data_IF_368993966907
#
_entry.id   IF_368993966907
#
_cell.length_a   1.000
_cell.length_b   1.000
_cell.length_c   1.000
_cell.angle_alpha   90.00
_cell.angle_beta   90.00
_cell.angle_gamma   90.00
#
_symmetry.space_group_name_H-M   'P 1'
#
loop_
_entity.id
_entity.type
_entity.pdbx_description
1 polymer ?
#
# COMPACT_ATOMS: atom_id res chain seq x y z
N UNK A 1 4.03 21.07 -12.99
CA UNK A 1 4.88 19.71 -13.14
C UNK A 1 3.41 18.41 -12.61
N UNK A 2 3.32 17.65 -13.30
CA UNK A 2 2.39 16.64 -12.86
C UNK A 2 2.82 15.50 -11.63
N UNK A 3 2.00 15.89 -10.95
CA UNK A 3 2.04 14.75 -9.93
C UNK A 3 1.33 13.16 -9.66
N UNK A 4 2.18 12.45 -10.15
CA UNK A 4 2.26 10.69 -10.01
C UNK A 4 1.24 10.65 -9.06
N UNK A 5 -0.03 10.49 -9.41
CA UNK A 5 -0.65 9.60 -8.22
C UNK A 5 -1.22 8.77 -8.90
N UNK A 6 -1.28 7.33 -7.87
CA UNK A 6 -1.32 6.43 -8.16
C UNK A 6 -2.51 5.41 -6.94
N UNK A 7 -3.56 4.91 -7.61
CA UNK A 7 -4.06 4.27 -6.25
C UNK A 7 -4.28 3.01 -6.48
N UNK A 8 -3.96 1.71 -5.70
CA UNK A 8 -4.37 0.77 -5.37
C UNK A 8 -4.97 -0.09 -4.50
N UNK A 9 -5.22 -1.31 -5.01
CA UNK A 9 -6.48 -2.05 -3.79
C UNK A 9 -6.21 -3.46 -3.75
N UNK A 10 -5.22 -3.33 -2.43
CA UNK A 10 -4.85 -4.61 -1.91
C UNK A 10 -4.86 -5.53 -0.48
N UNK A 11 -4.57 -5.61 0.05
CA UNK A 11 -4.59 -6.21 1.48
C UNK A 11 -3.25 -5.76 1.97
N UNK A 12 -3.29 -5.59 3.16
CA UNK A 12 -2.23 -5.27 4.10
C UNK A 12 -1.48 -6.63 4.79
N UNK A 13 -0.16 -6.53 4.85
CA UNK A 13 0.56 -7.42 4.65
C UNK A 13 1.33 -7.44 6.41
N UNK A 14 1.19 -7.13 7.37
CA UNK A 14 1.49 -6.74 8.21
C UNK A 14 0.68 -5.57 9.04
N UNK A 15 0.85 -6.06 10.48
CA UNK A 15 0.39 -4.44 11.14
C UNK A 15 1.43 -3.09 11.25
N UNK A 16 0.49 -2.32 10.89
CA UNK A 16 0.98 -0.76 10.66
C UNK A 16 1.81 -0.70 11.84
N UNK A 17 3.03 -0.24 11.62
CA UNK A 17 3.99 0.60 12.90
C UNK A 17 3.96 2.06 12.93
N UNK A 18 3.62 2.27 13.98
CA UNK A 18 3.18 3.48 14.61
C UNK A 18 5.12 4.40 15.09
N UNK A 19 5.31 5.22 14.50
CA UNK A 19 6.56 6.13 14.85
C UNK A 19 5.99 7.11 15.21
N UNK A 20 7.05 8.36 15.73
CA UNK A 20 7.33 9.66 16.00
C UNK A 20 8.24 10.29 15.47
N UNK A 21 8.02 11.04 14.59
CA UNK A 21 9.61 12.13 14.13
C UNK A 21 9.90 12.86 15.48
N UNK A 22 11.17 13.66 15.55
CA UNK A 22 11.46 14.27 16.34
C UNK A 22 11.00 15.10 16.72
N UNK A 23 10.31 16.07 15.96
CA UNK A 23 9.02 17.30 15.85
C UNK A 23 7.78 16.26 16.49
N UNK A 24 7.80 15.54 16.65
CA UNK A 24 6.21 14.53 17.46
C UNK A 24 5.38 14.30 16.34
N UNK A 25 5.62 14.61 15.15
CA UNK A 25 4.84 14.07 14.10
C UNK A 25 4.56 12.46 13.92
N UNK A 26 3.43 12.10 13.80
CA UNK A 26 3.19 10.45 13.62
C UNK A 26 3.40 10.31 12.31
N UNK A 27 4.07 9.05 11.95
CA UNK A 27 4.04 8.45 10.87
C UNK A 27 3.87 6.68 10.71
N UNK A 28 3.08 6.40 10.19
CA UNK A 28 2.49 4.86 10.19
C UNK A 28 2.91 4.13 8.94
N UNK A 29 3.69 2.91 9.22
CA UNK A 29 3.86 2.69 7.94
C UNK A 29 3.34 0.59 7.90
N UNK A 30 3.11 0.53 6.66
CA UNK A 30 2.52 -0.82 6.41
C UNK A 30 2.81 -1.39 5.30
N UNK A 31 3.00 -2.74 4.62
CA UNK A 31 3.11 -3.40 3.62
C UNK A 31 1.72 -3.66 2.53
N UNK A 32 1.45 -3.70 1.72
CA UNK A 32 0.54 -3.65 0.77
C UNK A 32 0.80 -4.75 0.01
N UNK A 33 -0.21 -5.71 -0.46
CA UNK A 33 -0.16 -7.15 -1.66
C UNK A 33 -1.13 -6.65 -2.46
N UNK A 34 -0.78 -6.42 -3.51
CA UNK A 34 -1.95 -6.21 -4.40
C UNK A 34 -1.53 -7.28 -6.25
N UNK A 35 -2.80 -7.65 -5.71
CA UNK A 35 -3.27 -8.97 -6.91
C UNK A 35 -3.81 -8.00 -7.92
N UNK A 36 -3.03 -8.76 -8.79
CA UNK A 36 -3.44 -8.33 -10.44
C UNK A 36 -3.62 -9.77 -10.83
N UNK A 37 -4.73 -9.64 -12.01
CA UNK A 37 -5.30 -11.17 -12.74
C UNK A 37 -5.23 -10.91 -14.18
N UNK A 38 -5.40 -11.29 -14.60
CA UNK A 38 -5.06 -11.62 -16.29
C UNK A 38 -5.78 -12.80 -17.11
N UNK A 39 -6.33 -12.29 -18.06
CA UNK A 39 -6.65 -13.29 -19.06
C UNK A 39 -5.24 -13.79 -20.35
N UNK A 40 -4.44 -14.23 -20.21
CA UNK A 40 -3.59 -14.49 -21.64
C UNK A 40 -4.40 -14.92 -23.12
N UNK A 41 -4.48 -13.72 -23.78
CA UNK A 41 -4.88 -13.78 -24.94
C UNK A 41 -4.56 -15.15 -25.50
N UNK A 42 -3.69 -15.49 -25.62
CA UNK A 42 -2.81 -16.88 -26.58
C UNK A 42 -3.48 -18.10 -26.27
N UNK A 43 -3.31 -18.24 -24.69
CA UNK A 43 -3.82 -19.26 -24.00
C UNK A 43 -4.83 -19.63 -23.45
N UNK A 44 -5.67 -18.89 -23.35
CA UNK A 44 -6.86 -18.22 -22.87
C UNK A 44 -7.05 -18.58 -21.25
N UNK A 45 -5.49 -19.19 -20.63
CA UNK A 45 -5.25 -19.67 -18.78
C UNK A 45 -5.51 -18.12 -18.09
N UNK A 46 -5.69 -18.25 -17.07
CA UNK A 46 -5.90 -17.16 -16.14
C UNK A 46 -4.44 -17.08 -15.26
N UNK A 47 -3.87 -15.86 -15.48
CA UNK A 47 -2.13 -15.37 -14.64
C UNK A 47 -2.69 -14.63 -13.79
N UNK A 48 -1.58 -14.64 -12.93
CA UNK A 48 -1.46 -13.63 -11.61
C UNK A 48 -0.09 -13.03 -11.21
N UNK A 49 -0.46 -12.17 -11.05
CA UNK A 49 0.88 -11.19 -10.25
C UNK A 49 0.46 -10.57 -8.80
N UNK A 50 1.56 -11.10 -8.50
CA UNK A 50 1.41 -9.76 -7.01
C UNK A 50 2.42 -8.86 -6.84
N UNK A 51 2.05 -7.59 -6.45
CA UNK A 51 3.17 -6.68 -6.19
C UNK A 51 3.06 -6.00 -4.87
N UNK A 52 3.95 -5.90 -4.27
CA UNK A 52 4.26 -5.60 -2.90
C UNK A 52 4.50 -3.76 -2.92
N UNK A 53 3.95 -3.42 -2.12
CA UNK A 53 3.96 -2.06 -2.06
C UNK A 53 4.45 -1.59 -0.37
N UNK A 54 5.45 -0.41 -0.22
CA UNK A 54 5.54 -0.04 1.37
C UNK A 54 4.90 1.42 1.28
N UNK A 55 3.55 1.44 2.31
CA UNK A 55 2.98 2.79 2.37
C UNK A 55 3.13 3.63 3.53
N UNK A 56 3.47 4.60 3.41
CA UNK A 56 4.16 5.06 4.41
C UNK A 56 3.14 6.69 4.69
N UNK A 57 2.12 6.71 5.97
CA UNK A 57 1.43 7.73 6.20
C UNK A 57 1.87 8.44 7.25
N UNK A 58 1.16 9.58 7.24
CA UNK A 58 1.97 11.13 7.88
C UNK A 58 0.66 11.52 8.51
N UNK A 59 1.04 11.92 10.00
CA UNK A 59 0.48 12.66 10.74
C UNK A 59 -1.09 12.17 10.95
N UNK A 60 -1.70 12.65 11.06
CA UNK A 60 -3.67 12.12 11.68
C UNK A 60 -3.41 11.11 10.61
N UNK A 61 -3.64 10.80 9.61
CA UNK A 61 -3.48 9.77 8.45
C UNK A 61 -2.76 9.02 9.43
N UNK A 62 -2.13 8.91 9.39
CA UNK A 62 -0.94 7.93 10.05
C UNK A 62 -1.77 7.17 11.57
N UNK A 63 -2.07 8.12 12.28
CA UNK A 63 -2.72 7.46 13.42
C UNK A 63 -4.16 6.70 13.21
N UNK A 64 -4.38 7.32 12.45
CA UNK A 64 -5.84 6.70 11.75
C UNK A 64 -5.72 5.26 11.64
N UNK A 65 -4.49 5.44 10.64
CA UNK A 65 -4.27 3.84 10.05
C UNK A 65 -3.69 2.83 10.95
N UNK A 66 -2.87 3.37 12.05
CA UNK A 66 -2.76 2.59 13.00
C UNK A 66 -3.25 2.32 13.75
N UNK A 67 -4.65 2.81 13.99
CA UNK A 67 -5.99 2.35 14.79
C UNK A 67 -6.62 1.77 13.96
N UNK A 68 -6.72 1.27 12.85
CA UNK A 68 -7.79 1.00 11.98
C UNK A 68 -7.24 -0.49 11.04
N UNK A 69 -6.30 -0.03 10.58
CA UNK A 69 -5.45 -1.20 9.65
C UNK A 69 -4.69 -2.12 10.60
N UNK A 70 -4.80 -3.84 10.05
CA UNK A 70 -4.44 -5.31 11.01
C UNK A 70 -3.87 -6.08 9.86
N UNK A 71 -3.27 -6.58 9.86
CA UNK A 71 -2.64 -7.44 9.02
C UNK A 71 -3.73 -8.31 8.47
N UNK A 72 -3.92 -8.29 6.79
CA UNK A 72 -4.87 -8.99 6.44
C UNK A 72 -6.43 -8.62 5.87
N UNK A 73 -6.46 -7.00 6.52
CA UNK A 73 -7.01 -6.06 6.15
C UNK A 73 -7.29 -5.42 4.47
N UNK A 74 -7.74 -5.14 3.70
CA UNK A 74 -8.31 -4.82 2.95
C UNK A 74 -7.82 -3.18 2.68
N UNK A 75 -7.23 -2.72 1.83
CA UNK A 75 -7.56 -1.26 1.75
C UNK A 75 -7.14 -0.47 0.19
N UNK A 76 -7.71 0.61 0.22
CA UNK A 76 -7.57 1.22 -0.57
C UNK A 76 -7.11 2.58 -0.39
N UNK A 77 -5.24 2.67 -1.27
CA UNK A 77 -4.53 3.38 -1.54
C UNK A 77 -3.80 4.32 -2.40
N UNK A 78 -4.47 5.72 -2.20
CA UNK A 78 -4.38 6.63 -2.96
C UNK A 78 -3.22 7.55 -2.38
N UNK A 79 -2.29 7.68 -3.65
CA UNK A 79 -1.09 8.67 -3.34
C UNK A 79 -0.49 8.54 -4.12
N UNK A 80 1.37 9.00 -4.21
CA UNK A 80 2.27 9.11 -4.47
C UNK A 80 3.13 8.29 -4.51
N UNK A 81 3.42 7.80 -5.29
CA UNK A 81 4.51 6.47 -5.88
C UNK A 81 6.13 7.74 -5.41
N UNK A 82 6.80 6.90 -4.62
CA UNK A 82 8.02 7.26 -3.95
C UNK A 82 8.89 5.99 -4.61
N UNK A 83 9.42 5.69 -5.52
CA UNK A 83 10.70 4.56 -5.41
C UNK A 83 9.63 3.82 -6.43
N UNK A 84 10.53 2.33 -6.15
CA UNK A 84 10.03 0.81 -6.67
C UNK A 84 8.83 0.46 -6.12
N UNK A 85 7.38 -0.07 -6.86
CA UNK A 85 7.27 -1.27 -6.22
C UNK A 85 8.11 -2.46 -6.65
N UNK A 86 8.04 -3.52 -5.67
CA UNK A 86 8.66 -4.63 -5.29
C UNK A 86 7.56 -5.71 -6.37
N UNK A 87 8.34 -6.22 -6.92
CA UNK A 87 7.79 -7.48 -7.56
C UNK A 87 8.17 -8.91 -6.99
#
# INVERSE_FOLDING_TARGET
>A
MADNTVTVIGNVTRDPELRFTPSGQAIATFGLAVNRRWQNRQTQEWEEQVSFFDVTCWAQLGQNVSDTLVKGSRAIVSGRQIGRAHV
#
